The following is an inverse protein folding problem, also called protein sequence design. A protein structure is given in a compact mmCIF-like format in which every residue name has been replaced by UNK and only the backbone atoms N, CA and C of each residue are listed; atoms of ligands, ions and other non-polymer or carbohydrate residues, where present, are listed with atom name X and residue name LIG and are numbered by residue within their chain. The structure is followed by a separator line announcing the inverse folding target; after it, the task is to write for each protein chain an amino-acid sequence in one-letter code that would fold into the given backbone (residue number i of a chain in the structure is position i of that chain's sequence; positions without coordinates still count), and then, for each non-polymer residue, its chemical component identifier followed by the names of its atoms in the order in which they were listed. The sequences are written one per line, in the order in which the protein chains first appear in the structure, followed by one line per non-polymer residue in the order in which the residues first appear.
data_IF_357324992835
#
_entry.id   IF_357324992835
#
_cell.length_a   1.000
_cell.length_b   1.000
_cell.length_c   1.000
_cell.angle_alpha   90.00
_cell.angle_beta   90.00
_cell.angle_gamma   90.00
#
_symmetry.space_group_name_H-M   'P 1'
#
loop_
_entity.id
_entity.type
_entity.pdbx_description
1 polymer ?
#
# COMPACT_ATOMS: atom_id res chain seq x y z
N UNK A 1 -16.15 8.22 -6.22
CA UNK A 1 -14.88 8.49 -6.84
C UNK A 1 -14.15 7.34 -7.25
N UNK A 2 -12.80 7.86 -7.98
CA UNK A 2 -12.31 6.70 -8.50
C UNK A 2 -11.33 5.90 -7.61
N UNK A 3 -11.09 4.41 -7.77
CA UNK A 3 -10.82 3.41 -6.98
C UNK A 3 -9.14 3.80 -7.31
N UNK A 4 -8.02 3.88 -5.99
CA UNK A 4 -6.68 4.36 -6.33
C UNK A 4 -6.20 3.22 -6.94
N UNK A 5 -4.61 3.70 -7.72
CA UNK A 5 -4.13 2.51 -7.85
C UNK A 5 -2.89 2.75 -7.98
N UNK A 6 -2.26 2.07 -7.01
CA UNK A 6 -0.94 1.47 -6.99
C UNK A 6 0.08 1.11 -8.44
N UNK A 7 1.13 1.96 -8.12
CA UNK A 7 2.32 1.56 -9.69
C UNK A 7 2.70 -0.15 -9.37
N UNK A 8 2.59 -0.58 -10.69
CA UNK A 8 2.96 -2.17 -10.77
C UNK A 8 4.88 -1.86 -11.11
N UNK A 9 5.55 -2.79 -9.93
CA UNK A 9 6.87 -2.59 -9.87
C UNK A 9 7.49 -4.10 -9.86
N UNK A 10 7.54 -4.68 -11.08
CA UNK A 10 7.44 -6.62 -11.08
C UNK A 10 8.75 -6.77 -10.94
N UNK A 11 8.83 -7.57 -9.57
CA UNK A 11 9.50 -8.00 -8.77
C UNK A 11 9.48 -9.78 -8.83
N UNK A 12 10.72 -10.11 -9.24
CA UNK A 12 10.46 -11.56 -9.54
C UNK A 12 11.52 -12.46 -7.91
N UNK A 13 10.33 -13.42 -7.45
CA UNK A 13 11.03 -14.18 -6.20
C UNK A 13 11.07 -15.13 -7.03
N UNK A 14 11.57 -16.20 -6.04
CA UNK A 14 12.19 -17.68 -5.91
C UNK A 14 12.03 -18.23 -4.91
N UNK A 15 11.62 -19.59 -4.76
CA UNK A 15 11.61 -20.11 -3.31
C UNK A 15 11.39 -21.59 -4.07
N UNK A 16 12.06 -22.43 -3.70
CA UNK A 16 12.61 -23.83 -3.91
C UNK A 16 12.10 -24.13 -5.40
N UNK A 17 12.78 -23.72 -6.22
CA UNK A 17 12.73 -23.58 -7.74
C UNK A 17 11.35 -23.41 -8.34
N UNK A 18 10.34 -22.78 -7.14
CA UNK A 18 9.42 -22.11 -7.92
C UNK A 18 9.71 -20.74 -7.70
N UNK A 19 9.51 -19.66 -9.03
CA UNK A 19 9.41 -18.32 -9.19
C UNK A 19 7.98 -17.78 -9.30
N UNK A 20 7.50 -16.61 -8.68
CA UNK A 20 6.65 -16.08 -9.23
C UNK A 20 6.63 -14.58 -9.16
N UNK A 21 5.95 -13.62 -9.91
CA UNK A 21 6.06 -11.99 -10.26
C UNK A 21 4.89 -11.44 -9.19
N UNK A 22 5.67 -10.56 -8.29
CA UNK A 22 5.30 -9.82 -7.40
C UNK A 22 5.35 -8.37 -7.98
N UNK A 23 4.07 -7.91 -8.30
CA UNK A 23 3.97 -6.16 -8.96
C UNK A 23 3.91 -5.35 -7.69
N UNK A 24 3.64 -5.98 -6.66
CA UNK A 24 3.66 -4.73 -5.58
C UNK A 24 4.30 -4.85 -4.32
N UNK A 25 5.40 -5.93 -4.13
CA UNK A 25 6.35 -6.25 -3.07
C UNK A 25 7.14 -4.75 -2.93
N UNK A 26 7.30 -4.03 -3.43
CA UNK A 26 8.15 -2.85 -3.74
C UNK A 26 7.39 -1.79 -2.75
N UNK A 27 6.70 -2.03 -2.16
CA UNK A 27 5.50 -1.22 -1.41
C UNK A 27 5.96 -1.97 0.20
N UNK A 28 6.62 -2.64 0.64
CA UNK A 28 7.13 -3.21 1.64
C UNK A 28 8.73 -2.62 1.88
N UNK A 29 8.73 -1.39 2.87
CA UNK A 29 10.10 -1.10 3.11
C UNK A 29 10.90 -1.58 3.86
N UNK A 30 12.21 -1.60 3.66
CA UNK A 30 12.98 -2.75 4.32
C UNK A 30 13.22 -2.00 5.86
N UNK A 31 13.00 -0.66 6.39
CA UNK A 31 13.13 -0.33 7.60
C UNK A 31 11.86 -0.06 7.97
N UNK A 32 10.18 -1.25 7.92
CA UNK A 32 9.09 -1.43 8.07
C UNK A 32 8.91 -0.98 10.00
N UNK A 33 9.68 -1.47 10.79
CA UNK A 33 9.80 -1.35 12.39
C UNK A 33 9.32 -0.08 12.53
N UNK A 34 10.56 0.91 11.81
CA UNK A 34 10.68 2.12 12.38
C UNK A 34 9.90 3.09 11.45
N UNK A 35 9.68 2.23 10.29
CA UNK A 35 7.76 3.37 9.57
C UNK A 35 7.11 3.08 10.53
N UNK A 36 6.11 1.87 11.17
CA UNK A 36 5.41 1.69 12.52
C UNK A 36 5.36 2.26 13.60
N UNK A 37 6.88 3.00 14.01
CA UNK A 37 6.77 3.71 15.51
C UNK A 37 6.54 5.10 15.02
N UNK A 38 7.16 5.36 13.63
CA UNK A 38 7.49 7.12 12.99
C UNK A 38 6.96 6.84 11.75
N UNK A 39 5.38 7.13 11.56
CA UNK A 39 4.80 7.25 9.84
C UNK A 39 5.42 8.54 9.16
N UNK A 40 6.11 9.56 9.84
CA UNK A 40 6.94 10.01 8.86
C UNK A 40 8.15 9.44 7.70
N UNK A 41 8.39 8.11 8.27
CA UNK A 41 9.43 7.66 7.27
C UNK A 41 9.31 6.27 6.72
N UNK A 42 7.91 7.02 6.23
CA UNK A 42 7.03 6.46 5.19
C UNK A 42 7.12 7.03 3.78
N UNK A 43 7.73 6.17 2.70
CA UNK A 43 8.17 6.77 1.17
C UNK A 43 6.75 7.67 0.61
N UNK A 44 7.12 8.72 0.44
CA UNK A 44 6.06 9.72 0.08
C UNK A 44 4.63 9.37 -1.20
N UNK A 45 5.15 8.22 -1.99
CA UNK A 45 4.53 7.45 -2.84
C UNK A 45 4.08 6.49 -1.92
N UNK A 46 4.35 5.77 -1.36
CA UNK A 46 3.38 4.77 -0.44
C UNK A 46 2.21 5.93 0.14
N UNK A 47 2.67 6.77 1.29
CA UNK A 47 1.90 7.39 1.63
C UNK A 47 0.53 8.09 1.20
N UNK A 48 0.76 9.03 -0.05
CA UNK A 48 0.64 9.42 -1.01
C UNK A 48 -0.96 8.33 -1.29
N UNK A 49 -0.91 6.50 -1.97
CA UNK A 49 -1.62 5.89 -2.19
C UNK A 49 -2.12 5.51 -1.01
N UNK A 50 -1.99 5.61 0.41
CA UNK A 50 -2.53 4.99 1.29
C UNK A 50 -3.56 6.15 1.81
N UNK A 51 -2.79 7.51 1.81
CA UNK A 51 -3.98 8.87 1.55
C UNK A 51 -5.51 8.27 1.04
N UNK A 52 -5.13 8.40 -0.46
CA UNK A 52 -6.12 7.67 -1.71
C UNK A 52 -7.03 6.81 -1.20
N UNK A 53 -6.34 5.82 -0.90
CA UNK A 53 -6.92 4.51 -0.24
C UNK A 53 -7.72 4.76 1.09
N UNK A 54 -7.84 5.89 2.10
CA UNK A 54 -8.47 5.81 3.19
C UNK A 54 -10.01 6.87 2.48
N UNK A 55 -8.85 7.92 1.79
CA UNK A 55 -10.24 8.81 1.28
C UNK A 55 -11.39 7.75 -0.17
N UNK A 56 -11.25 6.67 -0.25
CA UNK A 56 -11.83 5.99 -1.16
C UNK A 56 -12.97 5.07 -0.19
N UNK A 57 -12.39 4.89 0.77
CA UNK A 57 -12.75 4.02 1.86
C UNK A 57 -13.76 4.66 2.90
N UNK A 58 -13.73 5.82 3.53
CA UNK A 58 -13.84 7.35 4.01
C UNK A 58 -15.49 7.57 2.50
N UNK A 59 -14.90 7.81 1.81
CA UNK A 59 -16.28 8.04 1.00
C UNK A 59 -17.54 7.13 0.69
N UNK A 60 -16.88 5.72 0.67
CA UNK A 60 -17.66 4.93 0.36
C UNK A 60 -18.52 4.03 1.62
N UNK A 61 -18.00 4.49 2.52
CA UNK A 61 -18.11 4.00 3.90
C UNK A 61 -19.10 5.24 4.77
N UNK A 62 -19.38 6.20 4.45
CA UNK A 62 -19.85 7.63 4.66
C UNK A 62 -20.95 7.37 5.50
N UNK A 63 -22.12 6.60 5.00
CA UNK A 63 -23.25 5.74 5.29
C UNK A 63 -23.82 5.52 6.42
N UNK A 64 -22.41 4.34 6.92
CA UNK A 64 -22.24 3.31 8.05
C UNK A 64 -21.93 4.51 9.34
N UNK A 65 -21.61 5.68 9.14
CA UNK A 65 -20.76 5.57 10.16
C UNK A 65 -22.04 6.65 11.10
N UNK A 66 -23.48 6.71 10.74
CA UNK A 66 -24.40 7.14 11.78
C UNK A 66 -25.20 6.17 12.45
N UNK A 67 -24.04 4.49 12.88
CA UNK A 67 -24.59 3.61 14.29
C UNK A 67 -24.27 4.30 15.30
#
# INVERSE_FOLDING_TARGET
MKIPQLEKKPEIKSCHDIKWKDDYSWIHQKNILEVLKDGSKLLPEVKKYLEEENAYTEHNLKDTKKL
#
